data_IF_236572863395
#
_entry.id   IF_236572863395
#
_cell.length_a   1.000
_cell.length_b   1.000
_cell.length_c   1.000
_cell.angle_alpha   90.00
_cell.angle_beta   90.00
_cell.angle_gamma   90.00
#
_symmetry.space_group_name_H-M   'P 1'
#
loop_
_entity.id
_entity.type
_entity.pdbx_description
1 polymer ?
#
# COMPACT_ATOMS: atom_id res chain seq x y z
N UNK A 1 -14.98 -19.14 -7.81
CA UNK A 1 -15.15 -17.78 -7.56
C UNK A 1 -13.39 -17.40 -7.68
N UNK A 2 -13.45 -16.50 -8.12
CA UNK A 2 -11.93 -15.69 -8.10
C UNK A 2 -11.61 -15.34 -6.56
N UNK A 3 -10.89 -15.85 -6.09
CA UNK A 3 -10.38 -15.25 -4.54
C UNK A 3 -9.76 -13.67 -4.96
N UNK A 4 -10.36 -12.35 -4.51
CA UNK A 4 -10.15 -10.88 -5.19
C UNK A 4 -8.96 -10.71 -4.42
N UNK A 5 -9.62 -11.25 -2.50
CA UNK A 5 -8.18 -10.89 -2.00
C UNK A 5 -6.70 -11.39 -2.10
N UNK A 6 -6.17 -10.30 -1.97
CA UNK A 6 -4.42 -10.91 -1.77
C UNK A 6 -4.17 -12.10 -0.65
N UNK A 7 -3.28 -12.87 -1.59
CA UNK A 7 -2.89 -14.03 -0.40
C UNK A 7 -2.56 -13.55 0.44
N UNK A 8 -2.12 -14.25 1.58
CA UNK A 8 -1.66 -14.19 2.92
C UNK A 8 -2.02 -13.35 4.02
N UNK A 9 -1.16 -12.46 4.41
CA UNK A 9 -1.32 -11.93 5.77
C UNK A 9 -1.71 -10.35 5.66
N UNK A 10 -3.08 -9.87 6.38
CA UNK A 10 -3.55 -8.36 6.10
C UNK A 10 -2.30 -7.64 6.81
N UNK A 11 -1.33 -7.01 6.71
CA UNK A 11 -0.73 -6.39 7.10
C UNK A 11 -0.47 -4.79 7.91
N UNK A 12 -1.77 -4.53 7.37
CA UNK A 12 -1.68 -3.17 7.66
C UNK A 12 -3.41 -2.47 7.12
N UNK A 13 -4.33 -1.59 7.60
CA UNK A 13 -5.12 -0.63 6.91
C UNK A 13 -4.99 0.28 7.11
N UNK A 14 -5.12 1.10 5.99
CA UNK A 14 -5.41 2.86 6.02
C UNK A 14 -5.92 3.76 6.52
N UNK A 15 -6.60 4.44 6.59
CA UNK A 15 -7.84 4.91 6.38
C UNK A 15 -7.01 6.54 5.83
N UNK A 16 -8.33 6.91 5.06
CA UNK A 16 -7.53 8.42 5.04
C UNK A 16 -8.49 9.31 5.54
N UNK A 17 -7.18 10.85 5.82
CA UNK A 17 -7.48 11.41 7.15
C UNK A 17 -9.15 12.15 6.91
N UNK A 18 -9.33 12.49 5.80
CA UNK A 18 -10.81 12.63 5.58
C UNK A 18 -11.06 12.00 4.52
N UNK A 19 -12.84 11.62 4.61
CA UNK A 19 -13.23 10.88 3.67
C UNK A 19 -13.71 12.00 2.65
N UNK A 20 -13.52 11.90 1.16
CA UNK A 20 -13.42 12.66 0.56
C UNK A 20 -14.02 12.31 -0.84
N UNK A 21 -15.95 12.83 -1.30
CA UNK A 21 -16.20 12.36 -2.46
C UNK A 21 -15.95 13.07 -4.20
N UNK A 22 -14.97 12.03 -4.69
CA UNK A 22 -14.52 12.39 -5.51
C UNK A 22 -15.63 11.95 -7.23
N UNK A 23 -15.87 13.44 -7.58
CA UNK A 23 -16.38 13.05 -9.28
C UNK A 23 -15.44 12.83 -9.95
N UNK A 24 -15.24 12.34 -11.04
CA UNK A 24 -14.77 12.27 -12.28
C UNK A 24 -16.19 12.25 -13.19
N UNK A 25 -14.80 12.04 -14.72
CA UNK A 25 -15.76 12.74 -15.94
C UNK A 25 -17.20 10.81 -15.80
N UNK A 26 -16.38 9.68 -15.62
CA UNK A 26 -16.90 8.36 -15.50
C UNK A 26 -17.86 8.33 -14.02
N UNK A 27 -17.37 8.60 -13.17
CA UNK A 27 -18.18 7.63 -11.73
C UNK A 27 -17.53 9.07 -10.81
N UNK A 28 -18.76 8.36 -9.59
CA UNK A 28 -18.41 9.40 -8.31
C UNK A 28 -18.23 8.20 -7.28
N UNK A 29 -17.09 8.56 -6.51
CA UNK A 29 -16.64 7.53 -5.44
C UNK A 29 -16.14 8.28 -4.02
N UNK A 30 -16.02 7.26 -3.07
CA UNK A 30 -15.21 7.98 -2.00
C UNK A 30 -13.64 6.58 -1.92
N UNK A 31 -12.99 6.94 -1.45
CA UNK A 31 -11.87 6.04 -1.05
C UNK A 31 -12.13 6.15 0.51
N UNK A 32 -12.39 4.93 0.59
CA UNK A 32 -12.65 4.29 2.20
C UNK A 32 -11.38 3.76 3.04
N UNK A 33 -10.42 3.01 2.16
CA UNK A 33 -8.82 2.11 2.64
C UNK A 33 -8.51 2.06 1.77
N UNK A 34 -6.61 1.78 1.92
CA UNK A 34 -6.04 0.94 1.53
C UNK A 34 -5.93 0.03 2.36
N UNK A 35 -5.81 -1.21 2.16
CA UNK A 35 -4.93 -2.76 2.78
C UNK A 35 -4.03 -2.59 2.14
N UNK A 36 -2.59 -2.86 2.93
CA UNK A 36 -1.71 -3.66 3.07
C UNK A 36 -1.76 -4.80 3.06
N UNK A 37 -1.56 -6.03 2.26
CA UNK A 37 -1.67 -7.33 1.89
C UNK A 37 -0.02 -7.59 2.20
N UNK A 38 0.95 -9.07 2.52
CA UNK A 38 1.81 -9.43 2.37
C UNK A 38 1.99 -9.82 0.61
N UNK A 39 1.33 -9.91 -0.47
CA UNK A 39 1.07 -10.08 -2.12
C UNK A 39 0.89 -9.01 -2.52
N UNK A 40 0.10 -8.08 -1.96
CA UNK A 40 -0.22 -6.72 -2.43
C UNK A 40 -0.82 -5.85 -2.02
N UNK A 41 -1.80 -5.06 -2.85
CA UNK A 41 -2.78 -3.94 -2.08
C UNK A 41 -4.13 -4.16 -2.33
N UNK A 42 -5.54 -3.72 -1.77
CA UNK A 42 -6.56 -3.81 -2.21
C UNK A 42 -7.10 -2.13 -1.78
N UNK A 43 -7.34 -1.44 -2.33
CA UNK A 43 -8.07 -0.01 -2.85
C UNK A 43 -9.52 -0.30 -2.32
N UNK A 44 -10.30 0.05 -1.11
CA UNK A 44 -11.86 0.12 -0.64
C UNK A 44 -12.33 0.92 -0.94
N UNK A 45 -13.68 0.87 -1.90
CA UNK A 45 -13.96 2.53 -2.30
C UNK A 45 -15.56 1.94 -2.15
N UNK A 46 -15.98 2.97 -2.28
CA UNK A 46 -17.51 3.38 -1.90
C UNK A 46 -17.95 3.87 -3.36
N UNK A 47 -19.06 3.76 -3.95
CA UNK A 47 -19.73 4.56 -5.36
C UNK A 47 -20.64 5.07 -4.61
N UNK A 48 -20.94 5.91 -5.76
CA UNK A 48 -22.50 6.76 -4.98
C UNK A 48 -23.89 6.16 -5.74
N UNK A 49 -23.45 5.20 -6.92
CA UNK A 49 -24.68 4.32 -7.05
C UNK A 49 -23.80 2.70 -7.45
N UNK A 50 -25.43 2.09 -6.69
CA UNK A 50 -24.89 0.48 -7.22
C UNK A 50 -24.98 0.23 -8.60
N UNK A 51 -24.14 -0.57 -9.28
CA UNK A 51 -23.75 -0.64 -10.77
C UNK A 51 -23.88 0.69 -11.53
N UNK A 52 -23.19 1.56 -10.92
CA UNK A 52 -22.27 2.39 -11.59
C UNK A 52 -20.49 2.18 -12.12
N UNK A 53 -20.04 2.64 -13.22
CA UNK A 53 -19.17 2.32 -13.81
C UNK A 53 -18.02 2.35 -12.64
N UNK A 54 -17.21 1.43 -13.05
CA UNK A 54 -15.99 1.17 -11.92
C UNK A 54 -14.73 2.08 -11.80
N UNK A 55 -14.37 2.97 -11.05
CA UNK A 55 -13.67 3.89 -10.58
C UNK A 55 -12.14 3.72 -11.60
N UNK A 56 -11.47 4.46 -12.21
CA UNK A 56 -10.11 4.12 -12.68
C UNK A 56 -8.97 4.80 -11.91
N UNK A 57 -8.50 4.27 -11.21
CA UNK A 57 -7.48 5.03 -10.69
C UNK A 57 -6.44 4.75 -10.68
N UNK A 58 -5.21 5.12 -10.03
CA UNK A 58 -4.04 4.64 -10.16
C UNK A 58 -3.14 5.04 -8.48
N UNK A 59 -2.88 4.10 -8.51
CA UNK A 59 -2.03 3.92 -7.13
C UNK A 59 -0.50 4.49 -7.07
N UNK A 60 0.35 4.89 -6.16
CA UNK A 60 1.60 5.67 -6.16
C UNK A 60 2.12 5.85 -5.56
N UNK A 61 3.72 5.52 -4.72
CA UNK A 61 3.82 6.14 -3.99
C UNK A 61 4.38 6.96 -3.87
N UNK A 62 5.11 7.40 -2.58
CA UNK A 62 6.01 9.19 -2.57
C UNK A 62 7.18 8.96 -3.38
N UNK A 63 7.69 8.02 -4.45
CA UNK A 63 8.75 8.31 -5.03
C UNK A 63 8.33 8.14 -6.49
N UNK A 64 7.08 7.72 -6.27
CA UNK A 64 6.31 8.07 -7.61
C UNK A 64 6.64 7.02 -8.60
N UNK A 65 6.64 5.79 -7.84
CA UNK A 65 6.21 4.55 -8.17
C UNK A 65 4.84 3.89 -8.50
N UNK A 66 4.49 3.54 -9.71
CA UNK A 66 2.79 3.31 -9.20
C UNK A 66 3.10 1.81 -9.23
N UNK A 67 1.73 1.51 -8.90
CA UNK A 67 1.56 -0.05 -8.30
C UNK A 67 1.01 -0.69 -9.57
N UNK A 68 0.78 -1.69 -10.28
CA UNK A 68 -0.11 -2.63 -11.51
C UNK A 68 -1.25 -2.79 -11.00
N UNK A 69 -2.48 -2.19 -11.50
CA UNK A 69 -3.29 -2.61 -11.21
C UNK A 69 -3.74 -4.20 -12.09
N UNK A 70 -4.23 -4.74 -10.93
CA UNK A 70 -4.46 -6.51 -11.34
C UNK A 70 -6.13 -7.08 -11.29
N UNK A 71 -6.83 -6.59 -10.58
CA UNK A 71 -8.01 -7.53 -10.44
C UNK A 71 -9.34 -6.38 -9.82
N UNK A 72 -10.85 -6.48 -10.09
CA UNK A 72 -11.89 -5.58 -9.32
C UNK A 72 -12.53 -6.45 -9.25
N UNK A 73 -13.40 -5.90 -8.13
CA UNK A 73 -14.58 -6.23 -8.20
C UNK A 73 -15.47 -5.79 -7.41
N UNK A 74 -16.95 -5.34 -7.74
CA UNK A 74 -18.17 -4.62 -7.22
C UNK A 74 -19.33 -5.43 -6.52
N UNK A 75 -19.62 -5.41 -5.53
CA UNK A 75 -20.41 -5.59 -4.44
C UNK A 75 -21.49 -4.84 -4.25
N UNK A 76 -22.39 -4.37 -4.82
CA UNK A 76 -23.41 -3.30 -4.52
C UNK A 76 -22.99 -2.23 -4.57
N UNK A 77 -22.63 -1.34 -3.86
CA UNK A 77 -22.23 0.24 -3.86
C UNK A 77 -20.49 0.03 -3.72
N UNK A 78 -19.97 -1.15 -3.38
CA UNK A 78 -18.83 -1.47 -2.79
C UNK A 78 -17.74 -1.88 -3.90
N UNK A 79 -16.73 -1.11 -3.86
CA UNK A 79 -15.73 -1.92 -5.13
C UNK A 79 -14.24 -1.74 -4.61
N UNK A 80 -13.87 -3.35 -5.11
CA UNK A 80 -12.47 -3.34 -4.59
C UNK A 80 -11.22 -3.67 -5.29
N UNK A 81 -10.40 -3.00 -5.48
CA UNK A 81 -9.27 -3.07 -6.14
C UNK A 81 -7.95 -3.27 -5.97
N UNK A 82 -7.25 -4.46 -6.57
CA UNK A 82 -6.16 -5.04 -6.35
C UNK A 82 -5.40 -4.28 -7.12
N UNK A 83 -4.22 -4.61 -6.16
CA UNK A 83 -2.91 -4.13 -6.71
C UNK A 83 -1.44 -4.24 -6.84
N UNK A 84 -0.73 -4.74 -7.23
CA UNK A 84 0.72 -5.77 -6.80
C UNK A 84 1.74 -4.76 -7.44
N UNK A 85 3.05 -5.13 -7.14
CA UNK A 85 3.61 -5.92 -5.93
C UNK A 85 2.88 -5.31 -4.49
N UNK A 86 3.23 -5.78 -3.37
CA UNK A 86 3.13 -5.18 -1.89
C UNK A 86 3.31 -3.72 -2.01
N UNK A 87 3.81 -3.22 -0.42
CA UNK A 87 4.47 -1.76 -0.53
C UNK A 87 6.16 -2.22 0.12
N UNK A 88 6.91 -1.58 -1.06
CA UNK A 88 8.31 -1.53 -0.76
C UNK A 88 8.65 -1.39 0.98
N UNK A 89 9.50 -2.31 1.93
CA UNK A 89 10.28 -1.07 2.67
C UNK A 89 10.39 0.45 2.39
N UNK A 90 10.36 1.00 3.68
CA UNK A 90 10.43 2.25 3.19
C UNK A 90 9.55 3.38 2.80
N UNK A 91 8.68 2.60 2.64
CA UNK A 91 7.69 3.45 1.72
C UNK A 91 6.77 4.27 3.06
N UNK A 92 6.63 6.09 2.43
CA UNK A 92 6.15 6.61 3.85
C UNK A 92 4.63 7.29 3.25
N UNK A 93 4.48 6.95 2.26
CA UNK A 93 2.85 7.39 1.43
C UNK A 93 2.56 7.00 0.84
N UNK A 94 0.93 6.36 0.40
CA UNK A 94 0.43 6.12 -0.66
C UNK A 94 -0.62 7.26 -1.03
N UNK A 95 -0.62 7.35 -2.40
CA UNK A 95 -1.64 8.72 -3.46
C UNK A 95 -2.12 7.57 -4.09
N UNK A 96 -3.53 7.71 -4.00
CA UNK A 96 -4.82 7.21 -5.15
C UNK A 96 -5.06 8.95 -5.69
N UNK A 97 -4.78 8.43 -7.57
CA UNK A 97 -5.25 8.93 -8.36
C UNK A 97 -6.07 8.62 -9.41
N UNK A 98 -6.83 9.56 -9.67
CA UNK A 98 -7.42 9.77 -10.93
C UNK A 98 -6.79 8.91 -12.19
N UNK A 99 -7.42 8.20 -12.42
CA UNK A 99 -7.01 7.95 -14.04
C UNK A 99 -8.14 8.05 -15.50
N UNK A 100 -8.98 8.41 -14.93
CA UNK A 100 -10.22 8.99 -15.91
C UNK A 100 -9.77 10.37 -16.13
N UNK A 101 -8.50 11.32 -15.47
CA UNK A 101 -8.80 12.90 -15.64
C UNK A 101 -7.33 12.96 -16.33
N UNK A 102 -7.04 13.94 -17.52
CA UNK A 102 -5.88 13.74 -18.34
C UNK A 102 -4.76 14.43 -17.07
N UNK A 103 -5.01 15.35 -16.17
CA UNK A 103 -3.87 15.61 -14.97
C UNK A 103 -3.83 14.61 -14.42
N UNK A 104 -4.35 13.55 -14.32
CA UNK A 104 -4.03 12.60 -13.07
C UNK A 104 -4.15 13.19 -11.82
N UNK A 105 -5.25 13.57 -11.56
CA UNK A 105 -5.85 14.40 -10.02
C UNK A 105 -5.82 13.55 -9.26
N UNK A 106 -4.85 14.13 -8.03
CA UNK A 106 -5.04 13.40 -6.46
C UNK A 106 -6.48 13.53 -6.16
N UNK A 107 -6.55 12.24 -5.76
CA UNK A 107 -8.07 11.59 -4.74
C UNK A 107 -7.81 12.05 -3.57
N UNK A 108 -6.91 10.92 -2.98
CA UNK A 108 -6.29 11.12 -1.48
C UNK A 108 -4.97 10.49 -1.28
N UNK A 109 -4.39 11.09 -0.54
CA UNK A 109 -3.06 10.44 0.02
C UNK A 109 -3.16 9.80 1.87
N UNK A 110 -2.60 8.60 2.05
CA UNK A 110 -2.26 7.91 3.67
C UNK A 110 -0.68 7.88 3.55
N UNK A 111 -0.69 8.50 4.88
CA UNK A 111 0.69 8.19 5.90
C UNK A 111 0.64 6.58 5.90
N UNK A 112 2.08 6.02 5.32
CA UNK A 112 2.25 4.82 5.62
C UNK A 112 3.11 4.36 6.56
N UNK A 113 2.30 4.01 8.08
CA UNK A 113 3.51 3.94 9.13
C UNK A 113 4.99 3.14 8.71
N UNK A 114 5.99 3.95 9.25
CA UNK A 114 7.52 3.02 9.08
C UNK A 114 7.17 1.94 9.92
N UNK A 115 7.05 0.85 9.05
CA UNK A 115 7.54 -0.31 9.80
C UNK A 115 8.74 -0.36 10.28
N UNK A 116 9.04 -0.94 11.45
CA UNK A 116 10.70 -1.11 11.75
C UNK A 116 11.17 -2.63 10.87
N UNK A 117 11.25 -2.86 9.99
CA UNK A 117 11.91 -3.88 9.36
C UNK A 117 12.60 -4.42 10.98
N UNK A 118 12.48 -6.08 10.95
CA UNK A 118 13.16 -6.43 11.71
C UNK A 118 14.13 -6.52 11.46
N UNK A 119 15.39 -5.97 11.99
CA UNK A 119 16.94 -5.96 11.37
C UNK A 119 16.67 -7.32 10.97
N UNK A 120 17.32 -8.17 10.40
CA UNK A 120 17.57 -9.50 10.23
C UNK A 120 18.81 -9.64 11.33
N UNK A 121 18.53 -10.36 12.50
CA UNK A 121 19.39 -10.23 13.77
C UNK A 121 20.49 -10.92 12.95
N UNK A 122 21.24 -10.00 13.38
CA UNK A 122 22.85 -9.88 12.62
C UNK A 122 23.51 -11.76 13.15
N UNK A 123 23.89 -12.80 12.29
CA UNK A 123 23.78 -13.88 12.85
C UNK A 123 24.48 -13.64 13.32
N UNK A 124 24.20 -14.52 15.59
CA UNK A 124 25.12 -13.79 16.24
C UNK A 124 27.03 -14.33 16.37
N UNK A 125 27.59 -13.58 15.78
CA UNK A 125 28.88 -13.28 16.03
C UNK A 125 29.43 -13.18 17.74
N UNK A 126 29.07 -14.38 18.44
CA UNK A 126 29.52 -14.33 19.40
C UNK A 126 31.13 -14.23 19.02
N UNK A 127 31.29 -12.75 19.28
CA UNK A 127 32.91 -12.18 19.23
C UNK A 127 33.79 -13.22 20.28
N UNK A 128 34.26 -14.05 19.85
CA UNK A 128 35.77 -14.85 21.17
C UNK A 128 36.57 -14.04 19.93
N UNK A 129 36.90 -12.55 20.45
CA UNK A 129 38.29 -12.03 20.25
C UNK A 129 38.77 -12.39 21.42
N UNK A 130 40.00 -13.43 22.10
CA UNK A 130 40.45 -13.17 23.03
C UNK A 130 41.05 -12.25 23.50
N UNK A 131 41.62 -10.92 24.80
CA UNK A 131 41.59 -10.12 25.03
C UNK A 131 43.24 -10.09 24.38
N UNK A 132 43.85 -8.63 23.62
CA UNK A 132 45.48 -8.47 23.81
C UNK A 132 46.24 -8.87 24.77
N UNK A 133 46.73 -10.04 25.14
CA UNK A 133 48.19 -10.35 25.74
C UNK A 133 48.97 -9.03 25.90
N UNK A 134 48.96 -8.02 26.49
CA UNK A 134 50.07 -7.40 26.98
C UNK A 134 51.36 -8.30 27.28
N UNK A 135 52.15 -8.41 26.24
CA UNK A 135 53.58 -8.92 26.40
C UNK A 135 54.63 -8.06 27.20
N UNK A 136 54.98 -8.20 28.54
CA UNK A 136 55.60 -7.53 28.79
C UNK A 136 57.07 -7.42 28.30
N UNK A 137 57.84 -6.60 28.23
CA UNK A 137 59.52 -6.00 27.58
C UNK A 137 60.54 -7.02 28.40
N UNK A 138 61.51 -7.58 28.15
CA UNK A 138 62.47 -8.73 28.70
C UNK A 138 63.15 -7.36 29.50
#
# INVERSE_FOLDING_TARGET
MRELIPSGDLREMLLPPTYGRHITRSTEFTVLSVEIWATGLVVNIHLASGGGPEPRIILQDHFGTEYSFRDSATLGSRNLQVFTPSVPPGTRSLTVRSADDPNGRQVVTFAVPLRAVPSELQPSQDGGYPPPELRRPA
#
